data_IF_349378883829
#
_entry.id   IF_349378883829
#
_cell.length_a   1.000
_cell.length_b   1.000
_cell.length_c   1.000
_cell.angle_alpha   90.00
_cell.angle_beta   90.00
_cell.angle_gamma   90.00
#
_symmetry.space_group_name_H-M   'P 1'
#
loop_
_entity.id
_entity.type
_entity.pdbx_description
1 polymer ?
#
# COMPACT_ATOMS: atom_id res chain seq x y z
N UNK A 1 -2.61 -19.97 -6.21
CA UNK A 1 -3.61 -19.12 -6.44
C UNK A 1 -1.79 -17.97 -7.02
N UNK A 2 -1.42 -17.44 -8.01
CA UNK A 2 -0.28 -17.06 -8.03
C UNK A 2 -0.52 -16.16 -9.03
N UNK A 3 -0.26 -14.69 -8.98
CA UNK A 3 0.04 -13.60 -9.68
C UNK A 3 0.41 -14.09 -10.92
N UNK A 4 0.15 -14.16 -12.42
CA UNK A 4 0.61 -13.51 -13.34
C UNK A 4 2.39 -14.16 -13.38
N UNK A 5 3.11 -14.45 -13.79
CA UNK A 5 4.57 -14.37 -13.49
C UNK A 5 5.28 -13.76 -14.32
N UNK A 6 4.41 -13.84 -16.15
CA UNK A 6 4.29 -13.10 -17.30
C UNK A 6 3.81 -11.61 -17.28
N UNK A 7 4.67 -10.37 -17.33
CA UNK A 7 4.46 -9.36 -17.46
C UNK A 7 3.21 -8.97 -18.63
N UNK A 8 2.04 -9.03 -18.61
CA UNK A 8 1.31 -7.83 -19.79
C UNK A 8 1.58 -6.89 -20.40
N UNK A 9 1.88 -6.78 -21.82
CA UNK A 9 2.14 -5.12 -22.26
C UNK A 9 0.95 -4.53 -21.61
N UNK A 10 1.15 -3.39 -21.72
CA UNK A 10 0.58 -2.37 -20.83
C UNK A 10 -0.78 -1.64 -21.87
N UNK A 11 -0.06 -1.84 -23.20
CA UNK A 11 -1.48 -1.73 -24.22
C UNK A 11 -2.40 -2.77 -24.12
N UNK A 12 -2.29 -3.85 -24.18
CA UNK A 12 -2.99 -5.03 -23.83
C UNK A 12 -3.57 -5.30 -23.03
N UNK A 13 -3.72 -3.93 -21.79
CA UNK A 13 -4.81 -3.86 -20.80
C UNK A 13 -5.83 -3.28 -20.72
N UNK A 14 -7.06 -4.13 -21.25
CA UNK A 14 -8.80 -3.35 -21.71
C UNK A 14 -9.20 -3.76 -20.33
N UNK A 15 -9.87 -2.77 -20.52
CA UNK A 15 -11.60 -3.34 -19.74
C UNK A 15 -12.08 -4.34 -19.84
N UNK A 16 -12.26 -4.73 -20.83
CA UNK A 16 -12.47 -6.32 -21.52
C UNK A 16 -12.08 -7.04 -21.18
N UNK A 17 -10.07 -7.31 -20.97
CA UNK A 17 -9.28 -8.24 -20.69
C UNK A 17 -9.60 -8.33 -19.24
N UNK A 18 -10.04 -6.91 -18.47
CA UNK A 18 -10.22 -7.12 -16.92
C UNK A 18 -11.04 -7.84 -16.41
N UNK A 19 -12.28 -8.08 -16.91
CA UNK A 19 -13.53 -8.52 -16.93
C UNK A 19 -13.36 -9.94 -17.41
N UNK A 20 -12.50 -10.40 -18.29
CA UNK A 20 -12.36 -11.95 -18.49
C UNK A 20 -11.49 -12.24 -17.60
N UNK A 21 -10.53 -11.60 -17.33
CA UNK A 21 -9.49 -12.07 -16.04
C UNK A 21 -10.06 -12.12 -14.84
N UNK A 22 -11.31 -11.58 -14.55
CA UNK A 22 -12.26 -12.15 -13.27
C UNK A 22 -12.72 -13.22 -13.74
N UNK A 23 -13.28 -13.41 -14.77
CA UNK A 23 -14.56 -14.62 -14.95
C UNK A 23 -13.26 -16.01 -14.96
N UNK A 24 -12.12 -16.20 -15.40
CA UNK A 24 -11.07 -16.73 -15.59
C UNK A 24 -10.52 -17.26 -14.15
N UNK A 25 -10.14 -16.33 -13.45
CA UNK A 25 -9.64 -16.16 -12.00
C UNK A 25 -11.15 -16.53 -10.97
N UNK A 26 -12.20 -16.71 -11.26
CA UNK A 26 -13.66 -17.10 -10.67
C UNK A 26 -13.44 -18.94 -11.05
N UNK A 27 -13.40 -18.97 -12.24
CA UNK A 27 -13.39 -20.46 -13.02
C UNK A 27 -12.43 -21.36 -12.39
N UNK A 28 -10.70 -20.96 -12.69
CA UNK A 28 -10.07 -21.32 -11.88
C UNK A 28 -9.99 -21.68 -9.99
N UNK A 29 -10.77 -20.63 -9.33
CA UNK A 29 -10.64 -21.01 -8.04
C UNK A 29 -11.91 -21.70 -7.80
N UNK A 30 -12.92 -22.06 -8.44
CA UNK A 30 -13.50 -22.74 -7.99
C UNK A 30 -13.60 -24.17 -8.64
N UNK A 31 -12.68 -24.65 -9.59
CA UNK A 31 -12.18 -25.94 -10.12
C UNK A 31 -10.97 -26.29 -8.84
N UNK A 32 -10.51 -25.44 -8.29
CA UNK A 32 -9.42 -25.62 -7.08
C UNK A 32 -10.29 -25.95 -5.66
N UNK A 33 -11.38 -24.83 -5.73
CA UNK A 33 -12.28 -25.16 -4.72
C UNK A 33 -13.42 -25.10 -4.36
N UNK A 34 -14.43 -25.69 -4.45
CA UNK A 34 -15.77 -25.03 -4.86
C UNK A 34 -16.47 -24.22 -3.71
N UNK A 35 -15.97 -24.53 -2.42
CA UNK A 35 -16.40 -23.80 -1.92
C UNK A 35 -16.11 -22.47 -1.11
N UNK A 36 -14.91 -21.41 -1.94
CA UNK A 36 -14.20 -21.06 -1.85
C UNK A 36 -14.93 -19.49 -1.53
N UNK A 37 -15.75 -18.85 -2.57
CA UNK A 37 -16.68 -17.96 -2.43
C UNK A 37 -17.67 -17.89 -1.36
N UNK A 38 -18.18 -19.26 -1.12
CA UNK A 38 -19.19 -19.21 0.02
C UNK A 38 -18.59 -18.89 1.21
N UNK A 39 -16.94 -20.20 1.98
CA UNK A 39 -16.61 -19.14 2.69
C UNK A 39 -16.32 -17.54 2.82
N UNK A 40 -15.46 -17.18 1.69
CA UNK A 40 -15.06 -15.76 1.46
C UNK A 40 -16.71 -15.12 1.78
N UNK A 41 -17.29 -15.12 1.58
CA UNK A 41 -19.05 -14.07 1.80
C UNK A 41 -19.23 -13.99 3.26
N UNK A 42 -19.01 -15.18 3.76
CA UNK A 42 -19.77 -15.62 5.04
C UNK A 42 -19.18 -14.77 5.83
N UNK A 43 -17.88 -13.54 5.93
CA UNK A 43 -17.33 -12.84 6.57
C UNK A 43 -15.93 -12.55 6.54
N UNK A 44 -15.31 -11.26 7.32
CA UNK A 44 -13.53 -10.97 7.39
C UNK A 44 -13.42 -11.27 8.85
N UNK A 45 -12.42 -11.87 9.11
CA UNK A 45 -11.92 -10.84 10.67
C UNK A 45 -10.45 -11.42 10.27
N UNK A 46 -9.77 -10.49 9.37
CA UNK A 46 -8.05 -10.60 9.32
C UNK A 46 -7.42 -10.58 10.66
N UNK A 47 -6.44 -11.24 10.55
CA UNK A 47 -5.59 -10.15 12.14
C UNK A 47 -4.85 -9.11 11.58
N UNK A 48 -4.68 -8.77 10.85
CA UNK A 48 -3.70 -7.77 10.23
C UNK A 48 -4.44 -6.44 9.31
N UNK A 49 -4.46 -5.18 9.69
CA UNK A 49 -4.31 -3.89 9.24
C UNK A 49 -3.09 -4.02 8.62
N UNK A 50 -3.12 -4.02 7.18
CA UNK A 50 -1.99 -3.14 5.91
C UNK A 50 -2.11 -1.86 5.47
N UNK A 51 -0.95 -0.78 5.80
CA UNK A 51 -1.06 0.47 5.48
C UNK A 51 -0.16 0.77 4.49
N UNK A 52 -0.34 0.58 3.08
CA UNK A 52 0.88 0.75 2.00
C UNK A 52 0.70 1.47 1.25
N UNK A 53 1.76 1.70 0.06
CA UNK A 53 1.55 2.84 -0.60
C UNK A 53 0.59 2.43 -1.87
N UNK A 54 -0.13 3.14 -2.67
CA UNK A 54 -0.80 2.34 -4.10
C UNK A 54 0.39 2.72 -4.93
N UNK A 55 1.41 2.08 -4.95
CA UNK A 55 2.28 1.73 -6.03
C UNK A 55 2.08 0.49 -6.23
N UNK A 56 1.59 0.06 -7.89
CA UNK A 56 1.08 -1.27 -8.35
C UNK A 56 2.38 -2.37 -8.27
N UNK A 57 3.45 -1.97 -7.82
CA UNK A 57 4.51 -3.39 -7.54
C UNK A 57 4.33 -3.63 -6.33
N UNK A 58 3.39 -3.17 -5.40
CA UNK A 58 3.52 -3.93 -3.77
C UNK A 58 1.98 -4.43 -3.74
N UNK A 59 1.51 -4.98 -3.81
CA UNK A 59 0.27 -5.41 -3.68
C UNK A 59 0.40 -6.41 -2.58
N UNK A 60 -0.47 -6.32 -1.40
CA UNK A 60 -0.17 -6.69 0.02
C UNK A 60 -0.46 -8.49 0.05
N UNK A 61 -0.92 -8.88 -0.81
CA UNK A 61 -1.65 -10.27 -0.42
C UNK A 61 -0.50 -10.80 -1.42
N UNK A 62 -0.60 -10.60 -2.77
CA UNK A 62 0.78 -10.83 -3.47
C UNK A 62 2.39 -11.05 -2.82
N UNK A 63 3.14 -9.97 -2.32
CA UNK A 63 4.00 -9.99 -1.68
C UNK A 63 4.39 -10.97 -0.15
N UNK A 64 3.29 -11.20 0.48
CA UNK A 64 2.87 -11.89 1.69
C UNK A 64 2.52 -13.16 1.27
N UNK A 65 1.64 -13.81 0.49
CA UNK A 65 1.54 -15.17 0.07
C UNK A 65 0.46 -15.48 1.07
N UNK A 66 -0.38 -14.32 0.96
CA UNK A 66 -1.99 -14.42 1.72
C UNK A 66 -2.84 -14.45 0.62
N UNK A 67 -4.54 -15.33 0.62
CA UNK A 67 -5.56 -15.06 0.86
C UNK A 67 -6.45 -14.12 0.40
N UNK A 68 -7.07 -13.60 -0.23
CA UNK A 68 -8.18 -12.61 -0.38
C UNK A 68 -9.22 -12.94 1.04
N UNK A 69 -9.49 -11.63 2.06
CA UNK A 69 -9.61 -11.65 3.48
C UNK A 69 -8.74 -12.25 4.08
N UNK A 70 -7.69 -12.15 4.29
CA UNK A 70 -6.46 -12.37 5.02
C UNK A 70 -6.08 -11.22 5.72
N UNK A 71 -6.01 -10.28 4.84
CA UNK A 71 -5.38 -8.93 5.25
C UNK A 71 -6.75 -7.94 5.51
N UNK A 72 -6.82 -6.95 6.03
CA UNK A 72 -6.89 -5.76 5.66
C UNK A 72 -6.52 -4.26 5.30
N UNK A 73 -6.74 -4.18 4.16
CA UNK A 73 -5.60 -2.94 3.33
C UNK A 73 -6.00 -1.77 3.04
N UNK A 74 -5.29 -0.65 3.87
CA UNK A 74 -5.29 0.91 3.61
C UNK A 74 -4.40 0.94 2.41
N UNK A 75 -4.57 2.17 1.44
CA UNK A 75 -3.63 2.05 0.19
C UNK A 75 -3.81 3.85 -0.08
N UNK A 76 -2.57 4.83 0.08
CA UNK A 76 -2.70 5.83 -0.72
C UNK A 76 -1.06 6.17 -0.68
N UNK A 77 -0.93 7.53 -1.32
CA UNK A 77 0.25 7.86 -1.42
C UNK A 77 1.77 7.90 -0.45
N UNK A 78 2.59 6.92 -0.97
CA UNK A 78 3.69 6.77 0.00
C UNK A 78 3.26 6.37 1.28
N UNK A 79 2.21 5.71 1.28
CA UNK A 79 1.41 4.97 3.23
C UNK A 79 2.01 6.28 4.15
N UNK A 80 1.71 7.34 3.72
CA UNK A 80 1.65 8.24 5.01
C UNK A 80 0.50 8.43 5.76
N UNK A 81 0.58 8.41 7.50
CA UNK A 81 -0.69 8.47 7.93
C UNK A 81 -0.54 9.62 8.56
N UNK A 82 -1.25 10.63 8.76
CA UNK A 82 -2.18 11.71 9.27
C UNK A 82 -2.66 11.74 10.59
N UNK A 83 -2.74 12.75 11.29
CA UNK A 83 -3.54 12.84 12.48
C UNK A 83 -4.86 12.95 12.02
N UNK A 84 -4.99 13.50 10.93
CA UNK A 84 -6.44 14.33 10.67
C UNK A 84 -6.94 13.71 9.23
N UNK A 85 -6.33 12.93 9.04
CA UNK A 85 -6.93 11.87 7.83
C UNK A 85 -8.08 10.97 7.54
N UNK A 86 -9.25 11.99 8.07
CA UNK A 86 -10.55 10.92 7.96
C UNK A 86 -10.41 9.48 7.04
N UNK A 87 -9.88 9.86 6.12
CA UNK A 87 -10.11 8.47 5.04
C UNK A 87 -9.34 7.53 5.75
N UNK A 88 -7.83 7.56 5.97
CA UNK A 88 -6.94 6.49 6.95
C UNK A 88 -7.51 6.23 8.29
N UNK A 89 -7.62 7.13 8.96
CA UNK A 89 -8.77 7.34 10.18
C UNK A 89 -9.65 5.85 10.73
N UNK A 90 -10.78 6.62 9.82
CA UNK A 90 -11.84 5.50 9.81
C UNK A 90 -11.52 4.05 9.33
N UNK A 91 -10.59 3.64 7.86
CA UNK A 91 -9.60 2.34 7.96
C UNK A 91 -9.32 1.77 9.49
N UNK A 92 -8.83 2.23 10.08
CA UNK A 92 -7.84 2.09 11.09
C UNK A 92 -9.19 2.07 12.47
N UNK A 93 -9.81 2.48 12.45
CA UNK A 93 -10.77 2.40 13.38
C UNK A 93 -11.68 1.52 13.14
N UNK A 94 -12.03 1.22 11.94
CA UNK A 94 -12.67 0.06 11.51
C UNK A 94 -11.84 -0.91 11.86
N UNK A 95 -11.05 -1.31 11.43
CA UNK A 95 -10.05 -2.73 11.36
C UNK A 95 -9.62 -2.57 13.04
N UNK A 96 -9.25 -1.74 14.09
CA UNK A 96 -9.29 -2.04 15.37
C UNK A 96 -10.46 -2.24 16.56
N UNK A 97 -11.41 -1.72 16.30
CA UNK A 97 -12.76 -1.98 16.90
C UNK A 97 -13.71 -2.34 16.24
N UNK A 98 -13.97 -2.47 15.01
CA UNK A 98 -14.95 -3.77 14.38
C UNK A 98 -14.53 -4.76 14.16
N UNK A 99 -12.99 -5.00 13.64
CA UNK A 99 -12.53 -6.35 12.81
C UNK A 99 -11.92 -7.20 13.66
N UNK A 100 -11.59 -5.99 14.91
CA UNK A 100 -10.55 -6.61 16.08
C UNK A 100 -9.49 -6.84 15.70
N UNK A 101 -8.40 -6.15 14.19
CA UNK A 101 -7.12 -6.48 14.07
C UNK A 101 -6.42 -6.55 15.15
N UNK A 102 -4.91 -8.08 15.35
CA UNK A 102 -4.14 -8.22 16.35
C UNK A 102 -3.31 -7.33 15.80
N UNK A 103 -2.76 -7.09 14.84
CA UNK A 103 -1.88 -6.02 14.28
C UNK A 103 -2.00 -4.86 13.30
N UNK A 104 -1.36 -3.76 13.16
CA UNK A 104 -1.60 -2.87 12.07
C UNK A 104 0.37 -2.82 11.72
N UNK A 105 0.39 -2.91 10.63
CA UNK A 105 1.78 -2.40 9.75
C UNK A 105 1.41 -1.30 8.98
N UNK A 106 2.45 -0.39 9.06
CA UNK A 106 2.95 0.12 8.03
C UNK A 106 3.88 -0.28 7.50
N UNK A 107 3.69 0.02 5.85
CA UNK A 107 4.81 -0.55 4.78
C UNK A 107 4.96 0.40 3.61
N UNK A 108 6.46 1.01 4.07
CA UNK A 108 7.23 1.33 3.20
C UNK A 108 7.09 0.38 1.72
N UNK A 109 8.22 1.19 0.77
CA UNK A 109 9.22 0.54 0.12
C UNK A 109 10.01 0.98 -0.91
N UNK A 110 11.10 1.13 -1.61
CA UNK A 110 11.87 1.39 -2.07
C UNK A 110 11.83 1.83 -3.17
N UNK A 111 12.13 3.11 -3.88
CA UNK A 111 11.80 3.17 -5.13
C UNK A 111 10.25 4.13 -4.97
N UNK A 112 10.02 4.73 -3.51
CA UNK A 112 8.81 5.01 -3.93
C UNK A 112 8.72 6.44 -4.32
N UNK A 113 7.88 6.76 -5.78
CA UNK A 113 7.57 7.86 -6.65
C UNK A 113 7.26 8.85 -5.87
N UNK A 114 5.91 8.96 -4.60
CA UNK A 114 5.71 9.89 -3.42
C UNK A 114 6.70 10.47 -2.84
N UNK A 115 7.74 9.53 -2.58
CA UNK A 115 8.42 9.99 -1.51
C UNK A 115 10.05 10.74 -2.47
N UNK A 116 9.92 10.01 -3.89
CA UNK A 116 11.29 10.78 -4.51
C UNK A 116 10.56 12.30 -4.96
N UNK A 117 8.72 12.46 -5.33
CA UNK A 117 8.69 13.64 -5.85
C UNK A 117 8.92 14.31 -4.61
N UNK A 118 8.66 14.06 -3.26
CA UNK A 118 8.80 15.14 -2.10
C UNK A 118 9.95 15.58 -2.19
N UNK A 119 11.14 14.46 -2.12
CA UNK A 119 12.37 15.37 -2.18
C UNK A 119 12.69 16.17 -3.10
N UNK A 120 12.10 16.44 -4.33
CA UNK A 120 12.06 17.59 -5.33
C UNK A 120 11.31 18.99 -5.21
N UNK A 121 11.74 19.86 -5.92
CA UNK A 121 11.17 20.90 -6.06
C UNK A 121 10.48 20.85 -7.26
N UNK A 122 9.95 19.77 -7.89
CA UNK A 122 9.20 19.62 -8.88
C UNK A 122 7.33 19.97 -8.49
N UNK A 123 7.00 20.87 -9.38
CA UNK A 123 5.32 20.95 -8.44
C UNK A 123 4.79 19.82 -9.62
N UNK A 124 3.51 18.78 -8.87
CA UNK A 124 2.79 18.07 -9.26
C UNK A 124 0.80 18.08 -9.47
N UNK A 125 0.74 19.54 -8.26
CA UNK A 125 0.05 19.82 -8.54
C UNK A 125 -0.88 19.66 -7.11
N UNK A 126 -2.11 19.23 -7.31
CA UNK A 126 -2.65 19.04 -6.07
C UNK A 126 -2.29 18.16 -4.87
N UNK A 127 -1.17 17.09 -5.49
CA UNK A 127 -0.77 16.16 -4.54
C UNK A 127 0.20 16.46 -3.78
N UNK A 128 1.23 17.90 -4.13
CA UNK A 128 2.23 19.10 -3.46
C UNK A 128 1.61 18.91 -1.85
N UNK A 129 0.16 19.27 -1.65
CA UNK A 129 -0.53 19.32 -0.61
C UNK A 129 0.03 17.79 0.19
N UNK A 130 -0.63 16.92 -0.61
CA UNK A 130 -0.63 15.28 0.37
C UNK A 130 0.93 15.14 0.57
N UNK A 131 2.07 15.58 -0.26
CA UNK A 131 3.93 15.22 -0.45
C UNK A 131 4.38 15.90 0.64
N UNK A 132 3.52 17.23 1.29
CA UNK A 132 4.09 18.29 2.39
C UNK A 132 4.07 17.11 3.90
N UNK A 133 3.48 16.50 4.15
CA UNK A 133 3.44 15.45 4.95
C UNK A 133 4.98 14.98 5.24
N UNK A 134 5.26 14.48 3.87
CA UNK A 134 7.28 13.71 3.92
C UNK A 134 7.94 14.70 3.83
N UNK A 135 7.79 15.73 3.51
CA UNK A 135 8.44 17.10 3.44
C UNK A 135 8.00 17.35 5.01
N UNK A 136 7.44 17.26 5.54
CA UNK A 136 7.78 17.77 7.30
C UNK A 136 8.55 16.06 8.08
N UNK A 137 8.67 15.66 7.71
CA UNK A 137 9.00 14.16 7.77
C UNK A 137 10.67 14.25 7.54
N UNK A 138 11.32 14.45 5.98
CA UNK A 138 12.46 15.50 6.03
C UNK A 138 12.68 16.35 7.03
N UNK A 139 11.75 17.47 6.81
CA UNK A 139 12.27 18.38 7.81
C UNK A 139 12.69 18.31 9.57
N UNK A 140 11.61 17.14 10.13
CA UNK A 140 12.52 16.48 11.31
C UNK A 140 13.83 15.76 11.31
N UNK A 141 13.85 15.52 10.01
CA UNK A 141 15.54 14.46 10.42
C UNK A 141 16.26 15.32 9.17
N UNK A 142 16.15 16.46 8.73
CA UNK A 142 17.08 16.65 8.14
C UNK A 142 18.68 16.99 8.33
N UNK A 143 18.96 17.09 9.52
CA UNK A 143 20.45 16.75 10.11
C UNK A 143 21.32 15.61 9.52
N UNK A 144 20.55 14.44 9.99
CA UNK A 144 20.46 13.05 9.15
C UNK A 144 20.65 12.78 7.99
N UNK A 145 19.57 13.31 7.56
CA UNK A 145 19.53 13.07 5.77
C UNK A 145 20.52 13.97 4.95
N UNK A 146 20.78 15.16 5.49
CA UNK A 146 21.56 15.97 4.35
C UNK A 146 23.35 15.35 4.96
N UNK A 147 23.74 14.54 5.40
CA UNK A 147 24.83 14.04 5.90
C UNK A 147 24.67 12.70 4.93
N UNK A 148 23.88 12.22 3.97
CA UNK A 148 23.87 11.63 3.11
C UNK A 148 24.23 12.30 2.28
N UNK A 149 25.33 11.82 1.06
CA UNK A 149 25.41 12.45 -0.22
C UNK A 149 24.83 11.44 -1.20
N UNK A 150 25.37 10.11 -1.19
CA UNK A 150 24.60 9.52 -2.31
C UNK A 150 23.06 9.37 -2.24
N UNK A 151 22.60 10.49 -3.35
CA UNK A 151 21.13 10.82 -4.14
C UNK A 151 20.10 9.33 -2.96
N UNK A 152 20.17 8.16 -3.72
CA UNK A 152 19.67 6.87 -3.36
C UNK A 152 19.71 6.51 -1.88
N UNK A 153 20.33 6.58 -1.46
CA UNK A 153 20.80 6.39 0.12
C UNK A 153 20.50 6.98 0.80
N UNK A 154 19.89 8.91 0.30
CA UNK A 154 18.96 9.28 1.05
C UNK A 154 17.77 9.34 0.81
N UNK A 155 17.45 8.81 0.15
CA UNK A 155 16.02 8.62 -0.35
C UNK A 155 15.26 7.21 -0.11
N UNK A 156 15.97 6.07 0.29
CA UNK A 156 15.74 5.02 0.65
C UNK A 156 16.06 5.23 2.01
N UNK A 157 16.98 6.28 3.15
CA UNK A 157 16.60 6.25 4.46
C UNK A 157 15.24 7.11 4.60
N UNK A 158 14.93 8.26 3.72
CA UNK A 158 13.68 8.99 3.63
C UNK A 158 12.30 7.95 3.89
N UNK A 159 12.30 6.85 2.79
CA UNK A 159 11.19 6.19 2.87
C UNK A 159 11.10 5.27 4.39
N UNK A 160 12.37 4.74 4.54
CA UNK A 160 12.04 4.31 6.65
C UNK A 160 11.95 5.39 7.76
N UNK A 161 12.06 6.41 7.13
CA UNK A 161 11.86 7.58 8.14
C UNK A 161 10.44 7.61 8.36
N UNK A 162 9.64 7.97 6.48
CA UNK A 162 8.42 7.65 6.95
C UNK A 162 7.96 7.16 7.06
N UNK A 163 8.06 5.35 7.29
CA UNK A 163 7.11 4.47 8.06
C UNK A 163 7.22 4.57 9.22
N UNK A 164 8.51 5.18 10.09
CA UNK A 164 8.99 5.21 11.40
C UNK A 164 7.78 6.27 12.12
N UNK A 165 8.00 7.50 11.01
CA UNK A 165 6.94 8.88 11.61
C UNK A 165 5.49 7.93 11.57
N UNK A 166 5.04 6.96 10.29
CA UNK A 166 3.97 6.94 10.14
C UNK A 166 3.51 5.95 11.31
N UNK A 167 3.89 4.90 11.49
CA UNK A 167 3.64 4.29 13.42
C UNK A 167 3.62 5.23 14.28
N UNK A 168 4.53 6.27 14.51
CA UNK A 168 3.93 7.05 15.73
C UNK A 168 2.72 8.37 15.69
N UNK A 169 2.40 8.29 14.52
CA UNK A 169 1.18 9.27 14.04
C UNK A 169 -0.22 8.37 14.60
#
# INVERSE_FOLDING_TARGET
>A
MCAKLEKQPTDQITYEGLLQGNKDWVAATLAEDPTFFDRLSAGQKPPILWIGCSDSRVPANQITNTNPGDIFVHRNIANVVVHTDMNMLSVLDYAVNVLEVEHVIVCGHYGCGGVEAAMGNKQYGIIDNWLRNIKDTYRLHAHELDLISDAKKKRDRLVELNVVEGVFN
#
